data_IF_625910674744
#
_entry.id   IF_625910674744
#
_cell.length_a   1.000
_cell.length_b   1.000
_cell.length_c   1.000
_cell.angle_alpha   90.00
_cell.angle_beta   90.00
_cell.angle_gamma   90.00
#
_symmetry.space_group_name_H-M   'P 1'
#
loop_
_entity.id
_entity.type
_entity.pdbx_description
1 polymer ?
#
# COMPACT_ATOMS: atom_id res chain seq x y z
N UNK A 1 -17.06 21.36 -29.19
CA UNK A 1 -16.20 19.93 -29.70
C UNK A 1 -15.58 19.83 -28.20
N UNK A 2 -15.19 18.45 -27.94
CA UNK A 2 -14.47 17.71 -26.97
C UNK A 2 -13.08 18.07 -26.89
N UNK A 3 -12.14 17.90 -26.08
CA UNK A 3 -11.01 18.19 -26.37
C UNK A 3 -10.13 16.58 -26.86
N UNK A 4 -10.94 15.63 -26.29
CA UNK A 4 -10.89 13.96 -26.81
C UNK A 4 -11.81 13.20 -26.71
N UNK A 5 -12.42 12.41 -27.47
CA UNK A 5 -13.48 11.34 -27.59
C UNK A 5 -12.96 10.07 -27.60
N UNK A 6 -13.30 9.32 -26.82
CA UNK A 6 -13.33 7.84 -26.88
C UNK A 6 -14.90 7.22 -27.94
N UNK A 7 -14.07 6.22 -28.81
CA UNK A 7 -15.15 5.85 -29.55
C UNK A 7 -15.52 4.55 -29.86
N UNK A 8 -17.16 3.84 -29.89
CA UNK A 8 -17.29 2.55 -29.36
C UNK A 8 -16.56 1.45 -28.51
N UNK A 9 -16.18 2.22 -27.49
CA UNK A 9 -15.87 1.14 -26.06
C UNK A 9 -16.88 0.76 -25.70
N UNK A 10 -16.39 -0.86 -24.76
CA UNK A 10 -17.03 -1.10 -23.87
C UNK A 10 -17.07 -0.70 -22.45
N UNK A 11 -17.78 -0.01 -22.05
CA UNK A 11 -17.87 0.88 -20.79
C UNK A 11 -17.52 0.13 -19.56
N UNK A 12 -17.11 -0.59 -18.86
CA UNK A 12 -16.71 -0.73 -17.43
C UNK A 12 -16.95 0.88 -16.59
N UNK A 13 -17.82 1.29 -15.83
CA UNK A 13 -17.88 2.72 -15.26
C UNK A 13 -17.07 2.33 -14.37
N UNK A 14 -17.13 1.31 -13.65
CA UNK A 14 -16.27 1.27 -11.80
C UNK A 14 -17.64 1.33 -10.81
N UNK A 15 -18.84 1.18 -11.31
CA UNK A 15 -19.74 0.91 -10.54
C UNK A 15 -19.71 -0.87 -9.63
N UNK A 16 -19.49 -1.59 -10.64
CA UNK A 16 -19.70 -2.95 -10.03
C UNK A 16 -20.85 -3.32 -11.64
N UNK A 17 -20.90 -2.19 -12.01
CA UNK A 17 -22.59 -3.17 -12.73
C UNK A 17 -21.67 -3.54 -14.65
N UNK A 18 -22.93 -4.30 -15.00
CA UNK A 18 -22.63 -4.71 -16.39
C UNK A 18 -21.84 -3.64 -17.41
N UNK A 19 -20.71 -4.07 -17.92
CA UNK A 19 -20.19 -3.54 -19.34
C UNK A 19 -21.25 -3.07 -20.44
N UNK A 20 -21.20 -1.47 -20.79
CA UNK A 20 -21.86 -1.25 -22.13
C UNK A 20 -21.38 -0.62 -22.89
N UNK A 21 -21.86 -0.12 -24.48
CA UNK A 21 -21.04 -0.24 -25.50
C UNK A 21 -21.61 1.73 -25.62
N UNK A 22 -20.65 2.29 -25.23
CA UNK A 22 -20.79 3.90 -25.19
C UNK A 22 -19.54 4.65 -25.54
N UNK A 23 -20.08 6.28 -26.01
CA UNK A 23 -18.71 6.91 -26.20
C UNK A 23 -18.18 7.80 -24.70
N UNK A 24 -17.21 8.16 -24.94
CA UNK A 24 -17.00 9.30 -24.07
C UNK A 24 -16.32 10.41 -23.81
N UNK A 25 -17.31 11.40 -23.75
CA UNK A 25 -16.24 12.70 -24.48
C UNK A 25 -15.23 13.45 -22.92
N UNK A 26 -14.32 14.40 -23.48
CA UNK A 26 -13.44 14.65 -22.09
C UNK A 26 -13.05 16.12 -22.58
N UNK A 27 -13.13 17.00 -21.64
CA UNK A 27 -13.16 18.49 -21.69
C UNK A 27 -13.00 18.97 -20.65
N UNK A 28 -11.16 19.79 -20.83
CA UNK A 28 -10.13 19.80 -19.47
C UNK A 28 -9.65 18.70 -18.84
N UNK A 29 -10.28 18.83 -17.17
CA UNK A 29 -10.07 17.65 -16.29
C UNK A 29 -11.10 17.27 -16.33
N UNK A 30 -12.08 17.05 -17.65
CA UNK A 30 -13.44 16.06 -17.00
C UNK A 30 -14.23 15.48 -18.08
N UNK A 31 -14.71 14.40 -17.62
CA UNK A 31 -15.42 13.55 -18.65
C UNK A 31 -16.72 14.39 -18.99
N UNK A 32 -17.17 15.13 -19.93
CA UNK A 32 -17.62 16.04 -20.00
C UNK A 32 -19.23 15.37 -20.59
N UNK A 33 -19.31 14.29 -21.66
CA UNK A 33 -20.40 13.35 -21.95
C UNK A 33 -19.58 11.95 -21.98
N UNK A 34 -21.03 10.91 -21.56
CA UNK A 34 -20.54 9.54 -21.96
C UNK A 34 -22.06 8.80 -22.70
N UNK A 35 -21.98 8.10 -23.31
CA UNK A 35 -22.83 7.93 -24.39
C UNK A 35 -23.29 8.23 -25.74
N UNK A 36 -23.60 8.95 -26.64
CA UNK A 36 -23.54 9.28 -28.38
C UNK A 36 -22.68 10.51 -27.82
N UNK A 37 -21.05 10.49 -27.83
CA UNK A 37 -20.44 11.68 -27.62
C UNK A 37 -20.48 12.85 -28.78
N UNK A 38 -20.15 13.91 -28.63
CA UNK A 38 -19.58 15.17 -29.66
C UNK A 38 -18.25 14.54 -30.06
N UNK A 39 -18.07 14.98 -31.19
CA UNK A 39 -16.56 15.39 -31.70
C UNK A 39 -15.53 16.07 -30.88
N UNK A 40 -14.66 15.16 -31.00
CA UNK A 40 -13.49 15.28 -30.32
C UNK A 40 -12.06 16.19 -30.87
N UNK A 41 -11.38 17.17 -30.54
CA UNK A 41 -10.05 17.39 -31.07
C UNK A 41 -8.91 16.22 -31.58
N UNK A 42 -9.54 15.35 -30.61
CA UNK A 42 -8.47 13.97 -30.89
C UNK A 42 -9.98 12.96 -30.51
N UNK A 43 -9.22 11.53 -31.82
CA UNK A 43 -10.69 10.56 -31.38
C UNK A 43 -9.70 9.82 -31.34
N UNK A 44 -9.93 8.61 -30.89
CA UNK A 44 -9.43 7.80 -30.10
C UNK A 44 -10.51 6.31 -30.44
N UNK A 45 -10.17 5.41 -31.32
CA UNK A 45 -10.79 4.34 -31.81
C UNK A 45 -11.09 3.30 -30.27
N UNK A 46 -11.82 2.97 -29.94
CA UNK A 46 -11.58 2.01 -28.61
C UNK A 46 -12.17 0.63 -29.03
N UNK A 47 -12.74 -0.04 -30.33
CA UNK A 47 -13.12 -1.02 -31.04
C UNK A 47 -12.93 -2.13 -30.08
N UNK A 48 -13.56 -3.22 -29.74
CA UNK A 48 -12.74 -4.21 -28.49
C UNK A 48 -11.79 -4.16 -27.58
N UNK A 49 -12.02 -3.06 -27.28
CA UNK A 49 -11.20 -2.52 -25.99
C UNK A 49 -12.26 -1.97 -24.76
N UNK A 50 -11.68 -1.98 -23.78
CA UNK A 50 -12.92 -1.41 -22.62
C UNK A 50 -12.55 -0.55 -21.81
N UNK A 51 -12.81 0.27 -22.10
CA UNK A 51 -12.73 1.84 -21.38
C UNK A 51 -13.23 1.77 -19.22
N UNK A 52 -12.38 1.83 -18.69
CA UNK A 52 -12.51 2.36 -17.46
C UNK A 52 -11.94 3.31 -16.70
N UNK A 53 -12.38 3.75 -15.39
CA UNK A 53 -11.57 4.47 -14.41
C UNK A 53 -9.90 4.33 -14.72
N UNK A 54 -9.42 5.01 -14.30
CA UNK A 54 -8.25 4.62 -13.70
C UNK A 54 -7.87 4.20 -12.49
N UNK A 55 -6.93 3.58 -12.28
CA UNK A 55 -7.19 2.45 -11.22
C UNK A 55 -6.25 3.30 -9.92
N UNK A 56 -6.54 3.04 -8.59
CA UNK A 56 -6.32 3.71 -7.61
C UNK A 56 -5.61 2.55 -7.16
N UNK A 57 -4.69 2.64 -6.84
CA UNK A 57 -3.49 1.79 -5.42
C UNK A 57 -3.40 1.66 -4.15
N UNK A 58 -4.23 1.18 -3.30
CA UNK A 58 -4.79 1.48 -2.42
C UNK A 58 -3.60 1.40 -1.29
N UNK A 59 -2.46 0.73 -1.50
CA UNK A 59 -1.21 0.56 -0.58
C UNK A 59 0.41 0.67 -1.51
N UNK A 60 0.73 1.80 -1.84
CA UNK A 60 2.04 2.28 -2.07
C UNK A 60 2.71 2.83 -1.00
N UNK A 61 4.01 2.57 -1.49
CA UNK A 61 5.22 3.34 -0.99
C UNK A 61 5.76 3.71 -1.91
N UNK A 62 5.31 5.21 -2.43
CA UNK A 62 5.89 5.24 -3.22
C UNK A 62 5.63 7.30 -2.42
N UNK A 63 6.07 7.34 -1.33
CA UNK A 63 6.16 8.67 -1.08
C UNK A 63 7.43 9.39 -1.34
N UNK A 64 8.49 8.89 -1.65
CA UNK A 64 9.82 9.06 -2.32
C UNK A 64 10.05 9.01 -3.52
N UNK A 65 9.16 8.11 -4.71
CA UNK A 65 9.14 8.17 -5.62
C UNK A 65 8.92 9.42 -6.54
N UNK A 66 7.37 9.97 -6.00
CA UNK A 66 7.34 11.44 -6.39
C UNK A 66 8.35 12.66 -6.86
N UNK A 67 9.32 12.28 -5.92
CA UNK A 67 10.52 12.98 -6.02
C UNK A 67 11.29 12.36 -6.88
N UNK A 68 11.76 11.41 -6.86
CA UNK A 68 13.28 10.79 -7.77
C UNK A 68 12.69 10.22 -9.36
N UNK A 69 11.60 9.87 -9.26
CA UNK A 69 10.53 9.11 -10.23
C UNK A 69 9.13 9.86 -10.85
N UNK A 70 9.23 11.29 -11.14
CA UNK A 70 7.21 11.86 -11.42
C UNK A 70 7.21 11.03 -12.54
N UNK A 71 7.76 10.52 -13.45
CA UNK A 71 7.20 10.25 -14.77
C UNK A 71 6.22 8.64 -14.06
N UNK A 72 6.65 8.40 -13.18
CA UNK A 72 5.52 7.29 -12.44
C UNK A 72 5.50 6.01 -13.32
N UNK A 73 6.03 5.51 -14.60
CA UNK A 73 5.93 4.90 -15.48
C UNK A 73 5.58 3.64 -15.11
N UNK A 74 6.18 2.85 -13.81
CA UNK A 74 6.10 1.57 -13.47
C UNK A 74 4.64 1.51 -12.71
N UNK A 75 3.86 2.85 -12.53
CA UNK A 75 2.07 2.68 -12.03
C UNK A 75 1.66 2.71 -13.69
N UNK A 76 1.98 4.19 -14.03
CA UNK A 76 0.79 4.25 -15.38
C UNK A 76 0.90 3.11 -16.56
N UNK A 77 2.23 2.50 -16.81
CA UNK A 77 1.86 1.05 -17.54
C UNK A 77 0.91 0.02 -17.06
N UNK A 78 0.98 0.05 -15.73
CA UNK A 78 -0.26 -1.19 -14.88
C UNK A 78 -2.04 -0.31 -15.42
N UNK A 79 -1.94 0.77 -16.09
CA UNK A 79 -3.44 1.71 -15.78
C UNK A 79 -3.72 2.56 -14.60
N UNK A 80 -2.72 2.91 -13.43
CA UNK A 80 -2.56 3.70 -11.83
C UNK A 80 -2.97 4.75 -11.92
N UNK A 81 -3.87 5.35 -11.81
CA UNK A 81 -3.75 7.06 -12.01
C UNK A 81 -3.65 7.83 -11.10
N UNK A 82 -3.97 7.30 -9.53
CA UNK A 82 -4.09 7.55 -8.49
C UNK A 82 -3.25 6.19 -7.18
N UNK A 83 -2.12 7.38 -6.26
CA UNK A 83 -2.27 6.11 -5.57
C UNK A 83 -2.02 6.60 -3.92
N UNK A 84 -2.09 6.07 -3.26
CA UNK A 84 -2.70 5.81 -1.61
C UNK A 84 -1.37 5.78 -1.21
N UNK A 85 -0.32 6.66 -0.82
CA UNK A 85 1.24 6.48 -0.22
C UNK A 85 1.15 6.97 1.71
N UNK A 86 2.13 6.83 2.51
CA UNK A 86 2.03 6.67 3.71
C UNK A 86 1.68 5.53 4.47
N UNK A 87 1.88 4.21 3.85
CA UNK A 87 0.95 3.15 4.43
C UNK A 87 2.32 2.48 5.06
N UNK A 88 1.64 1.33 6.26
CA UNK A 88 2.35 0.64 7.21
C UNK A 88 3.34 1.55 8.05
N UNK A 89 3.10 2.51 8.60
CA UNK A 89 3.11 3.65 9.48
C UNK A 89 4.19 4.33 9.25
N UNK A 90 4.65 4.67 7.51
CA UNK A 90 5.77 4.72 7.13
C UNK A 90 5.17 6.44 6.23
N UNK A 91 5.77 7.57 6.20
CA UNK A 91 5.20 8.33 5.61
C UNK A 91 6.22 9.26 5.51
N UNK A 92 6.50 10.31 4.31
CA UNK A 92 7.34 11.21 3.73
C UNK A 92 7.17 12.37 4.69
N UNK A 93 5.95 12.57 5.16
CA UNK A 93 5.32 13.87 6.02
C UNK A 93 4.97 13.32 7.22
N UNK A 94 5.00 13.77 8.50
CA UNK A 94 5.54 14.87 8.94
C UNK A 94 7.67 14.63 8.57
N UNK A 95 8.19 15.23 8.97
CA UNK A 95 9.89 15.32 9.00
C UNK A 95 10.39 16.31 9.46
N UNK A 96 11.73 16.49 9.72
CA UNK A 96 12.28 17.58 9.88
C UNK A 96 13.36 17.77 9.18
N UNK A 97 13.73 19.21 8.52
CA UNK A 97 14.58 19.17 7.35
C UNK A 97 16.03 19.17 7.78
N UNK A 98 16.76 18.71 7.69
CA UNK A 98 18.22 17.83 7.90
C UNK A 98 18.31 17.38 8.94
N UNK A 99 17.24 16.36 9.50
CA UNK A 99 17.44 15.72 10.32
C UNK A 99 18.27 14.30 9.64
N UNK A 100 18.48 13.70 10.66
CA UNK A 100 19.01 11.86 10.01
C UNK A 100 17.43 11.37 9.04
N UNK A 101 18.24 10.07 8.64
CA UNK A 101 17.11 9.10 7.88
C UNK A 101 16.11 9.26 8.42
N UNK A 102 14.89 9.78 7.85
CA UNK A 102 13.34 9.71 8.36
C UNK A 102 13.13 7.74 8.24
N UNK A 103 12.17 7.76 9.42
CA UNK A 103 11.74 6.46 9.87
C UNK A 103 10.55 5.87 8.32
N UNK A 104 11.78 4.82 7.85
CA UNK A 104 10.86 4.38 6.71
C UNK A 104 12.32 4.38 5.23
N UNK A 105 13.36 4.92 5.60
CA UNK A 105 14.49 4.85 4.99
C UNK A 105 14.05 5.04 3.56
N UNK A 106 14.50 4.18 2.33
CA UNK A 106 14.39 4.34 1.11
C UNK A 106 13.10 4.53 0.61
N UNK A 107 12.10 4.30 1.17
CA UNK A 107 10.66 4.81 1.20
C UNK A 107 10.12 6.13 1.24
N UNK A 108 10.46 6.48 1.63
CA UNK A 108 9.96 8.38 2.19
C UNK A 108 11.16 9.26 1.39
N UNK A 109 12.09 8.78 1.18
CA UNK A 109 12.94 9.83 0.93
C UNK A 109 13.78 10.44 1.48
N UNK A 110 14.55 11.50 0.97
CA UNK A 110 15.33 13.08 1.84
C UNK A 110 14.34 14.03 1.96
N UNK A 111 13.90 14.22 2.72
CA UNK A 111 13.36 15.96 3.47
C UNK A 111 13.67 16.78 3.04
N UNK A 112 13.18 17.91 2.35
CA UNK A 112 13.84 19.26 2.95
C UNK A 112 11.97 19.99 3.24
N UNK A 113 11.42 19.23 3.79
CA UNK A 113 9.90 19.84 4.02
C UNK A 113 9.79 18.94 5.56
N UNK A 114 9.00 19.71 6.20
CA UNK A 114 8.64 19.50 7.54
C UNK A 114 7.13 18.72 7.72
N UNK A 115 6.09 19.45 6.93
CA UNK A 115 4.69 18.90 7.18
C UNK A 115 4.22 18.46 5.60
N UNK A 116 3.06 18.03 5.20
CA UNK A 116 2.27 17.21 4.29
C UNK A 116 1.86 18.38 3.09
N UNK A 117 2.36 19.69 3.38
CA UNK A 117 1.69 20.83 2.66
C UNK A 117 3.24 20.97 1.86
N UNK A 118 4.37 20.87 2.76
CA UNK A 118 5.47 21.26 2.09
C UNK A 118 6.08 19.93 0.71
N UNK A 119 5.52 18.54 1.49
CA UNK A 119 5.57 17.76 0.43
C UNK A 119 5.01 17.91 -0.48
N UNK A 120 3.65 18.22 -0.34
CA UNK A 120 2.95 18.12 -1.95
C UNK A 120 3.42 19.34 -2.48
N UNK A 121 3.82 20.46 -2.16
CA UNK A 121 4.48 21.82 -3.18
C UNK A 121 5.73 21.13 -3.72
N UNK A 122 6.51 20.06 -3.06
CA UNK A 122 7.80 19.72 -3.82
C UNK A 122 7.41 18.83 -4.85
N UNK A 123 6.43 17.78 -4.04
CA UNK A 123 5.74 17.13 -5.72
C UNK A 123 5.36 17.75 -6.72
N UNK A 124 4.19 18.69 -6.65
CA UNK A 124 3.87 19.20 -7.68
C UNK A 124 5.13 20.53 -8.35
N UNK A 125 6.13 20.90 -8.17
CA UNK A 125 7.27 21.00 -8.85
C UNK A 125 7.91 20.63 -9.27
N UNK A 126 8.20 18.97 -9.59
CA UNK A 126 8.28 18.28 -10.18
C UNK A 126 7.10 17.32 -11.56
N UNK A 127 5.89 17.78 -11.02
CA UNK A 127 5.27 17.58 -12.12
C UNK A 127 4.81 16.35 -12.56
N UNK A 128 4.27 15.40 -10.89
CA UNK A 128 4.03 13.93 -11.02
C UNK A 128 3.01 13.79 -11.93
N UNK A 129 3.21 12.42 -12.87
CA UNK A 129 2.42 11.98 -13.62
C UNK A 129 1.14 11.55 -13.51
N UNK A 130 0.89 10.95 -12.00
CA UNK A 130 -0.69 10.34 -11.34
C UNK A 130 -0.46 10.89 -9.70
N UNK A 131 -1.72 11.13 -9.68
CA UNK A 131 -2.14 11.78 -8.18
C UNK A 131 -1.73 10.79 -7.06
N UNK A 132 -1.58 11.24 -5.85
CA UNK A 132 -1.56 10.86 -4.61
C UNK A 132 -1.69 11.33 -3.64
N UNK A 133 -2.59 10.61 -2.81
CA UNK A 133 -3.25 11.01 -1.41
C UNK A 133 -1.88 10.43 -0.85
N UNK A 134 -2.28 10.58 0.74
CA UNK A 134 -1.58 10.51 1.90
C UNK A 134 -2.18 10.22 3.27
N UNK A 135 -1.72 8.76 3.59
CA UNK A 135 -2.14 8.69 5.23
C UNK A 135 -0.81 9.54 6.01
N UNK A 136 -0.91 9.58 7.42
CA UNK A 136 0.08 10.02 8.16
C UNK A 136 0.65 8.79 9.02
N UNK A 137 1.75 8.43 9.15
CA UNK A 137 2.52 7.14 9.38
C UNK A 137 2.65 7.35 11.01
N UNK A 138 2.32 6.27 11.72
CA UNK A 138 2.70 6.08 13.02
C UNK A 138 3.93 5.73 13.02
N UNK A 139 4.87 4.99 12.93
CA UNK A 139 6.12 5.00 12.86
C UNK A 139 7.38 6.17 12.41
N UNK A 140 6.31 6.95 11.83
CA UNK A 140 7.17 8.52 11.35
C UNK A 140 7.16 9.60 12.51
N UNK A 141 5.78 9.46 12.99
CA UNK A 141 5.38 10.12 14.43
C UNK A 141 6.07 10.09 15.53
N UNK A 142 6.37 8.53 15.81
CA UNK A 142 6.58 8.33 17.07
C UNK A 142 7.99 8.58 16.94
N UNK A 143 8.97 7.92 15.47
CA UNK A 143 10.41 8.65 15.27
C UNK A 143 10.44 9.47 16.11
N UNK A 144 9.72 11.00 15.25
CA UNK A 144 10.00 11.87 15.73
C UNK A 144 9.65 12.82 16.60
N UNK A 145 8.59 11.96 17.65
CA UNK A 145 8.80 12.19 19.13
C UNK A 145 9.71 11.78 20.22
N UNK A 146 9.84 10.28 20.31
CA UNK A 146 10.85 9.62 20.52
C UNK A 146 11.71 9.18 20.53
N UNK A 147 11.90 9.15 19.02
CA UNK A 147 13.32 8.49 17.84
C UNK A 147 12.67 6.77 18.11
N UNK A 148 13.90 5.67 18.47
CA UNK A 148 13.69 4.77 18.45
C UNK A 148 13.38 3.60 19.98
N UNK A 149 12.76 4.16 20.59
CA UNK A 149 12.58 3.86 22.17
C UNK A 149 11.93 3.07 22.38
N UNK A 150 12.24 2.02 22.80
CA UNK A 150 11.27 0.93 23.19
C UNK A 150 10.80 0.67 24.50
N UNK A 151 9.89 1.93 24.26
CA UNK A 151 9.23 1.85 25.55
C UNK A 151 7.74 2.89 25.17
N UNK A 152 6.67 2.70 26.07
CA UNK A 152 5.59 3.51 26.04
C UNK A 152 6.07 4.58 26.15
N UNK A 153 5.15 6.07 25.14
CA UNK A 153 5.65 7.17 25.36
C UNK A 153 5.35 7.73 26.19
N UNK A 154 6.26 9.21 27.57
CA UNK A 154 5.53 9.77 28.28
C UNK A 154 4.07 10.53 27.65
N UNK A 155 3.42 11.44 28.72
CA UNK A 155 2.30 11.94 28.21
C UNK A 155 2.66 12.88 27.77
N UNK A 156 3.47 14.18 27.70
CA UNK A 156 4.00 14.80 26.60
C UNK A 156 4.83 13.89 25.15
N UNK A 157 5.36 13.02 24.84
CA UNK A 157 5.56 12.27 23.63
C UNK A 157 4.15 11.96 23.01
N UNK A 158 3.33 11.42 23.60
CA UNK A 158 2.07 11.18 23.38
C UNK A 158 0.74 11.99 22.48
N UNK A 159 1.22 13.66 23.31
CA UNK A 159 0.56 14.74 22.97
C UNK A 159 1.10 15.38 22.00
N UNK A 160 2.73 15.26 21.81
CA UNK A 160 3.55 15.34 20.80
C UNK A 160 3.11 14.79 19.28
N UNK A 161 3.09 13.42 19.88
CA UNK A 161 2.72 12.18 18.60
C UNK A 161 0.87 12.75 18.08
N UNK A 162 0.06 12.82 18.95
CA UNK A 162 -1.30 13.30 18.89
C UNK A 162 -1.05 14.54 17.72
N UNK A 163 -0.52 15.54 17.85
CA UNK A 163 -0.47 17.17 17.62
C UNK A 163 0.08 16.66 16.17
N UNK A 164 1.11 15.73 15.92
CA UNK A 164 1.64 16.10 14.57
C UNK A 164 0.34 14.83 13.79
N UNK A 165 -0.08 13.76 13.85
CA UNK A 165 -0.98 13.43 13.56
C UNK A 165 -2.07 14.39 13.20
N UNK A 166 -3.21 15.30 13.95
CA UNK A 166 -3.87 16.32 14.25
C UNK A 166 -2.99 16.92 12.93
N UNK A 167 -1.96 17.41 12.54
CA UNK A 167 -1.67 18.61 12.15
C UNK A 167 -1.97 18.21 10.21
N UNK A 168 -1.29 16.73 10.02
CA UNK A 168 -1.10 16.24 8.85
C UNK A 168 -3.04 16.23 8.69
N UNK A 169 -4.07 15.08 9.15
CA UNK A 169 -5.13 15.37 9.22
C UNK A 169 -5.46 16.86 8.58
N UNK A 170 -4.95 18.16 9.43
CA UNK A 170 -5.67 19.50 8.91
C UNK A 170 -5.28 19.72 7.39
N UNK A 171 -4.12 19.17 7.14
CA UNK A 171 -3.53 19.81 5.88
C UNK A 171 -4.04 18.40 4.52
N UNK A 172 -5.10 17.54 5.04
CA UNK A 172 -5.47 16.90 4.18
C UNK A 172 -5.42 15.73 3.70
N UNK A 173 -4.66 14.99 5.14
CA UNK A 173 -4.35 13.18 5.12
C UNK A 173 -5.99 12.59 5.03
N UNK A 174 -5.09 11.35 4.48
CA UNK A 174 -6.86 10.63 4.09
C UNK A 174 -6.99 9.35 5.31
N UNK A 175 -6.03 9.63 6.18
CA UNK A 175 -6.39 8.79 7.59
C UNK A 175 -5.09 8.50 8.51
N UNK A 176 -4.92 7.64 8.81
CA UNK A 176 -3.94 7.16 9.65
C UNK A 176 -3.12 6.09 9.68
N UNK A 177 -2.28 5.67 9.31
CA UNK A 177 -1.33 4.14 9.05
C UNK A 177 -0.53 3.79 10.15
N UNK A 178 -0.07 2.31 10.21
CA UNK A 178 0.59 1.67 11.44
C UNK A 178 1.28 0.42 10.33
N UNK A 179 2.57 0.26 10.87
CA UNK A 179 3.00 -0.88 11.04
C UNK A 179 4.05 -1.18 12.23
N UNK A 180 2.95 -2.34 12.70
CA UNK A 180 2.71 -2.61 14.06
C UNK A 180 3.78 -3.98 14.06
N UNK A 181 4.60 -4.35 13.22
CA UNK A 181 5.11 -5.61 12.96
C UNK A 181 6.74 -4.50 13.36
N UNK A 182 6.68 -3.63 12.89
CA UNK A 182 8.00 -2.72 12.31
C UNK A 182 8.72 -1.91 13.61
N UNK A 183 9.84 -1.84 13.53
CA UNK A 183 10.27 -0.92 14.44
C UNK A 183 10.23 0.42 13.60
N UNK A 184 9.73 1.74 14.54
CA UNK A 184 9.61 1.72 16.09
C UNK A 184 8.37 1.13 16.54
N UNK A 185 7.21 1.09 16.08
CA UNK A 185 6.09 0.92 16.41
C UNK A 185 5.74 -0.44 16.71
N UNK A 186 6.56 -1.25 16.88
CA UNK A 186 6.66 -2.73 17.49
C UNK A 186 6.64 -2.81 18.94
N UNK A 187 6.65 -1.79 19.45
CA UNK A 187 7.00 -1.63 21.05
C UNK A 187 5.65 -0.66 21.27
N UNK A 188 5.02 -0.21 20.03
CA UNK A 188 3.75 0.36 21.17
C UNK A 188 2.70 -0.45 21.30
N UNK A 189 1.58 0.09 22.53
CA UNK A 189 1.09 -0.78 22.56
C UNK A 189 -0.40 0.49 22.56
N UNK A 190 -1.71 -1.13 22.11
CA UNK A 190 -3.36 -0.54 21.76
C UNK A 190 -3.60 0.37 22.11
N UNK A 191 -3.69 1.25 23.96
CA UNK A 191 -3.86 2.33 23.79
C UNK A 191 -3.28 3.88 23.39
N UNK A 192 -1.56 3.45 22.85
CA UNK A 192 -0.91 4.75 22.01
C UNK A 192 -1.64 4.71 20.71
N UNK A 193 -1.67 3.56 19.85
CA UNK A 193 -2.16 3.45 18.75
C UNK A 193 -3.62 4.31 18.65
N UNK A 194 -4.53 3.73 19.38
CA UNK A 194 -5.95 4.05 19.51
C UNK A 194 -6.35 5.62 20.04
N UNK A 195 -5.12 6.43 20.98
CA UNK A 195 -5.20 7.85 20.67
C UNK A 195 -4.92 8.60 19.51
N UNK A 196 -3.64 7.46 18.85
CA UNK A 196 -3.74 8.43 17.39
C UNK A 196 -4.48 8.57 16.79
N UNK A 197 -4.85 7.19 15.96
CA UNK A 197 -6.38 7.19 15.46
C UNK A 197 -7.42 7.87 15.95
N UNK A 198 -7.40 8.41 17.03
CA UNK A 198 -8.66 9.41 17.47
C UNK A 198 -8.87 10.49 16.63
N UNK A 199 -7.14 11.14 16.43
CA UNK A 199 -6.76 12.52 15.72
C UNK A 199 -7.93 12.32 14.50
N UNK A 200 -7.73 10.90 13.46
CA UNK A 200 -7.98 10.83 12.28
C UNK A 200 -9.34 11.06 12.32
N UNK A 201 -10.12 10.52 12.98
CA UNK A 201 -12.04 10.61 13.00
C UNK A 201 -12.51 11.66 12.77
N UNK A 202 -12.20 12.79 13.41
CA UNK A 202 -13.06 13.84 13.48
C UNK A 202 -12.67 14.81 12.03
N UNK A 203 -11.88 14.07 11.12
CA UNK A 203 -11.59 14.74 9.72
C UNK A 203 -11.92 13.45 8.32
N UNK A 204 -13.31 12.64 9.26
CA UNK A 204 -13.52 11.30 8.50
C UNK A 204 -12.16 10.26 7.75
N UNK A 205 -11.48 10.63 8.37
CA UNK A 205 -9.98 9.81 8.02
C UNK A 205 -10.29 8.49 8.35
N UNK A 206 -9.63 7.49 7.80
CA UNK A 206 -9.69 6.08 8.22
C UNK A 206 -8.16 5.44 8.62
N UNK A 207 -8.37 4.38 9.85
CA UNK A 207 -6.75 3.41 10.39
C UNK A 207 -6.88 2.55 9.53
N UNK A 208 -5.60 2.78 8.53
CA UNK A 208 -5.11 1.42 7.51
C UNK A 208 -4.09 0.97 8.69
N UNK A 209 -3.57 -0.28 8.32
CA UNK A 209 -2.81 -1.28 9.49
C UNK A 209 -1.98 -2.05 8.62
N UNK A 210 -0.74 -2.23 8.57
CA UNK A 210 0.19 -3.30 8.18
C UNK A 210 -0.04 -3.81 10.12
N UNK A 211 -1.24 -4.87 10.34
CA UNK A 211 -1.24 -5.25 11.81
C UNK A 211 0.36 -6.13 12.47
N UNK A 212 0.23 -6.15 13.61
CA UNK A 212 0.87 -6.25 14.51
C UNK A 212 1.88 -7.73 14.09
N UNK A 213 0.65 -8.60 13.73
CA UNK A 213 1.41 -10.19 13.25
C UNK A 213 0.58 -10.49 11.97
N UNK A 214 1.04 -11.24 11.32
CA UNK A 214 0.55 -11.80 9.76
C UNK A 214 1.20 -13.41 9.83
N UNK A 215 1.43 -14.11 10.91
CA UNK A 215 1.57 -15.50 10.91
C UNK A 215 0.83 -16.10 12.17
N UNK A 216 1.34 -16.37 13.59
CA UNK A 216 0.72 -16.89 14.11
C UNK A 216 -0.22 -16.71 15.20
N UNK A 217 0.13 -15.12 15.24
CA UNK A 217 -0.84 -14.46 15.89
C UNK A 217 -1.96 -13.62 14.72
N UNK A 218 -1.68 -13.89 13.83
CA UNK A 218 -2.62 -12.91 12.76
C UNK A 218 -4.43 -13.08 13.25
N UNK A 219 -4.51 -13.94 13.98
CA UNK A 219 -6.38 -13.66 14.64
C UNK A 219 -5.79 -12.77 15.44
N UNK A 220 -5.16 -12.64 16.65
CA UNK A 220 -5.12 -11.76 17.70
C UNK A 220 -4.44 -10.11 17.18
N UNK A 221 -3.82 -9.95 16.31
CA UNK A 221 -3.41 -8.76 15.10
C UNK A 221 -4.86 -8.58 14.81
N UNK A 222 -5.69 -9.04 13.99
CA UNK A 222 -7.12 -9.32 13.81
C UNK A 222 -8.05 -8.14 14.67
N UNK A 223 -8.06 -9.07 15.88
CA UNK A 223 -8.86 -8.52 16.59
C UNK A 223 -8.51 -7.22 17.49
N UNK A 224 -6.76 -7.02 17.81
CA UNK A 224 -6.26 -5.65 17.92
C UNK A 224 -7.36 -4.97 17.04
N UNK A 225 -6.24 -5.16 16.09
CA UNK A 225 -6.98 -3.94 14.64
C UNK A 225 -8.79 -3.59 14.84
N UNK A 226 -9.48 -4.45 15.07
CA UNK A 226 -11.10 -4.42 15.06
C UNK A 226 -11.14 -3.77 16.52
N UNK A 227 -10.53 -3.47 17.29
CA UNK A 227 -11.06 -3.03 18.25
C UNK A 227 -10.12 -1.58 18.44
N UNK A 228 -8.94 -1.40 17.73
CA UNK A 228 -8.41 -0.13 18.05
C UNK A 228 -9.64 1.09 16.97
N UNK A 229 -9.88 0.33 15.99
CA UNK A 229 -11.30 0.78 14.92
C UNK A 229 -12.49 1.22 15.65
N UNK A 230 -12.88 0.22 16.64
CA UNK A 230 -13.88 0.51 17.17
C UNK A 230 -14.15 1.96 18.40
N UNK A 231 -12.37 1.69 18.71
CA UNK A 231 -12.52 2.84 20.18
C UNK A 231 -11.74 4.02 19.66
N UNK A 232 -11.48 3.93 18.33
CA UNK A 232 -11.59 5.04 17.97
C UNK A 232 -12.31 6.14 17.16
N UNK A 233 -13.20 4.86 16.67
CA UNK A 233 -14.42 5.61 15.78
C UNK A 233 -13.48 5.77 14.14
N UNK A 234 -12.65 5.27 13.71
CA UNK A 234 -12.54 5.07 12.55
C UNK A 234 -12.67 3.65 11.91
N UNK A 235 -13.17 4.36 10.31
CA UNK A 235 -12.87 3.07 9.62
C UNK A 235 -11.85 2.35 9.32
N UNK A 236 -11.80 1.25 9.44
CA UNK A 236 -10.53 0.40 9.40
C UNK A 236 -10.34 -0.18 7.96
N UNK A 237 -8.92 0.14 8.02
CA UNK A 237 -8.52 -0.93 6.47
C UNK A 237 -7.14 -1.47 6.64
N UNK A 238 -7.39 -3.09 6.54
CA UNK A 238 -6.44 -4.50 7.15
C UNK A 238 -5.63 -4.06 5.87
N UNK A 239 -4.12 -3.89 5.51
CA UNK A 239 -3.13 -3.75 4.80
C UNK A 239 -3.17 -5.05 4.31
N UNK A 240 -2.56 -5.16 3.02
CA UNK A 240 -2.36 -6.58 2.57
C UNK A 240 -2.31 -7.34 3.30
N UNK A 241 -3.63 -8.39 3.42
CA UNK A 241 -4.07 -9.00 3.94
C UNK A 241 -3.34 -10.22 3.73
N UNK A 242 -2.86 -11.19 4.84
CA UNK A 242 -2.04 -12.38 4.14
C UNK A 242 -1.94 -13.36 5.76
N UNK A 243 -1.67 -14.81 4.83
CA UNK A 243 -1.50 -15.47 6.36
C UNK A 243 0.32 -16.00 5.99
N UNK A 244 1.17 -15.47 6.81
CA UNK A 244 2.54 -15.96 6.58
C UNK A 244 2.97 -17.03 7.18
N UNK A 245 3.82 -18.08 6.27
CA UNK A 245 4.51 -18.93 6.57
C UNK A 245 3.46 -20.10 6.97
N UNK A 246 4.26 -21.55 5.84
CA UNK A 246 3.33 -22.60 6.22
C UNK A 246 2.67 -23.27 6.80
N UNK A 247 2.82 -23.27 8.75
CA UNK A 247 2.02 -23.36 9.58
C UNK A 247 0.61 -22.18 9.40
N UNK A 248 1.14 -21.54 9.42
CA UNK A 248 -0.63 -20.42 9.29
C UNK A 248 -1.29 -20.66 7.83
N UNK A 249 -1.03 -20.85 6.62
CA UNK A 249 -1.29 -21.64 5.11
C UNK A 249 -3.14 -21.61 5.75
N UNK A 250 -4.13 -21.38 5.06
CA UNK A 250 -5.65 -21.31 5.06
C UNK A 250 -6.12 -20.50 6.03
N UNK A 251 -5.60 -19.77 7.16
CA UNK A 251 -6.27 -18.84 8.09
C UNK A 251 -7.22 -17.86 7.80
N UNK A 252 -6.45 -17.53 6.41
CA UNK A 252 -7.47 -16.62 5.94
C UNK A 252 -9.13 -16.15 6.14
N UNK A 253 -9.43 -18.07 6.19
CA UNK A 253 -11.27 -17.73 6.00
C UNK A 253 -11.40 -17.71 7.78
N UNK A 254 -10.69 -17.78 8.74
CA UNK A 254 -11.19 -17.21 9.99
C UNK A 254 -10.91 -15.90 10.47
N UNK A 255 -9.61 -15.62 9.63
CA UNK A 255 -9.89 -13.87 10.04
C UNK A 255 -10.75 -13.27 9.04
N UNK A 256 -10.79 -13.47 7.81
CA UNK A 256 -12.41 -13.06 7.25
C UNK A 256 -13.90 -12.86 8.17
N UNK A 257 -14.13 -14.10 8.70
CA UNK A 257 -14.97 -14.46 9.19
C UNK A 257 -15.12 -13.49 10.39
N UNK A 258 -14.09 -12.84 11.50
CA UNK A 258 -14.05 -11.70 12.23
C UNK A 258 -14.38 -10.74 11.72
N UNK A 259 -13.45 -10.18 10.41
CA UNK A 259 -14.00 -8.97 9.72
C UNK A 259 -15.58 -8.84 9.43
N UNK A 260 -16.39 -9.88 8.87
CA UNK A 260 -17.67 -10.34 8.86
C UNK A 260 -18.50 -9.89 10.01
N UNK A 261 -18.05 -10.22 11.08
CA UNK A 261 -18.93 -10.02 12.57
C UNK A 261 -18.60 -8.82 12.90
N UNK A 262 -17.36 -7.97 12.96
CA UNK A 262 -17.16 -6.57 12.85
C UNK A 262 -18.19 -5.79 12.32
N UNK A 263 -17.95 -6.13 10.84
CA UNK A 263 -19.35 -5.13 9.90
C UNK A 263 -20.24 -5.91 10.04
N UNK A 264 -21.29 -7.09 10.76
CA UNK A 264 -22.12 -6.90 10.72
C UNK A 264 -22.51 -6.10 12.62
N UNK A 265 -21.87 -6.20 13.15
CA UNK A 265 -21.76 -5.28 14.77
C UNK A 265 -21.81 -3.53 14.48
N UNK A 266 -21.51 -3.34 12.95
CA UNK A 266 -21.88 -1.68 12.40
C UNK A 266 -20.42 -1.42 12.05
N UNK A 267 -19.20 -2.06 12.11
CA UNK A 267 -17.91 -1.45 12.31
C UNK A 267 -17.61 -1.38 10.51
N UNK A 268 -17.11 -0.25 10.12
CA UNK A 268 -16.70 0.05 8.31
C UNK A 268 -15.10 -0.48 8.17
N UNK A 269 -14.87 -1.74 8.12
CA UNK A 269 -13.98 -2.12 7.43
C UNK A 269 -13.61 -2.53 6.29
N UNK A 270 -12.46 -2.16 5.50
CA UNK A 270 -11.62 -3.07 4.19
C UNK A 270 -10.33 -3.90 4.76
N UNK A 271 -10.52 -4.06 3.35
CA UNK A 271 -8.89 -5.16 3.07
C UNK A 271 -7.92 -4.73 1.80
N UNK A 272 -7.02 -4.75 1.75
CA UNK A 272 -6.33 -4.75 0.21
C UNK A 272 -5.68 -6.31 0.35
N UNK A 273 -5.34 -6.55 -0.90
CA UNK A 273 -4.15 -7.38 -1.32
C UNK A 273 -3.16 -6.88 -2.89
N UNK A 274 -2.36 -7.17 -2.46
CA UNK A 274 -1.23 -8.12 -4.23
C UNK A 274 -1.46 -9.32 -4.14
N UNK A 275 -1.41 -9.68 -5.27
CA UNK A 275 -1.34 -10.91 -6.07
C UNK A 275 -0.72 -12.12 -6.17
N UNK A 276 0.21 -11.67 -5.11
CA UNK A 276 1.89 -12.54 -5.25
C UNK A 276 1.98 -13.45 -4.38
N UNK A 277 2.19 -14.51 -4.05
CA UNK A 277 2.91 -15.51 -3.12
C UNK A 277 3.91 -15.52 -2.12
N UNK A 278 4.39 -14.10 -2.84
CA UNK A 278 5.72 -13.02 -1.73
C UNK A 278 5.57 -12.43 -1.24
N UNK A 279 5.71 -12.07 -0.29
CA UNK A 279 6.05 -10.19 0.71
C UNK A 279 7.71 -9.74 0.18
N UNK A 280 7.11 -8.69 0.59
CA UNK A 280 9.21 -7.87 0.38
C UNK A 280 8.89 -6.41 1.13
N UNK A 281 10.29 -6.57 1.94
CA UNK A 281 10.07 -4.99 2.75
C UNK A 281 11.81 -5.09 3.09
N UNK A 282 12.27 -4.50 3.99
CA UNK A 282 13.48 -4.26 4.61
C UNK A 282 13.83 -5.65 5.34
N UNK A 283 15.27 -6.11 5.23
CA UNK A 283 15.64 -7.25 5.48
C UNK A 283 16.18 -7.07 6.93
N UNK A 284 16.50 -6.11 7.55
CA UNK A 284 16.68 -6.01 9.08
C UNK A 284 15.37 -6.22 9.58
N UNK A 285 13.75 -5.76 9.29
CA UNK A 285 13.14 -6.30 10.34
C UNK A 285 11.91 -7.72 10.41
N UNK A 286 13.15 -8.22 9.66
CA UNK A 286 12.25 -9.59 10.02
C UNK A 286 13.01 -10.17 10.61
N UNK A 287 14.37 -10.52 10.39
CA UNK A 287 15.05 -11.12 12.00
C UNK A 287 15.57 -10.36 12.86
N UNK A 288 15.36 -11.25 14.44
CA UNK A 288 16.00 -11.14 15.27
C UNK A 288 17.63 -11.70 15.04
N UNK A 289 18.71 -11.33 15.74
CA UNK A 289 19.68 -11.54 14.92
C UNK A 289 20.27 -12.47 16.30
N UNK A 290 19.51 -12.44 17.53
CA UNK A 290 19.63 -13.33 18.31
C UNK A 290 19.40 -14.63 18.44
N UNK A 291 18.42 -15.05 17.26
CA UNK A 291 17.35 -15.95 16.69
C UNK A 291 16.84 -16.13 15.78
N UNK A 292 17.47 -16.39 14.61
CA UNK A 292 17.82 -16.44 13.07
C UNK A 292 16.76 -17.35 12.44
N UNK A 293 15.59 -17.51 12.15
CA UNK A 293 14.63 -18.50 11.33
C UNK A 293 15.45 -19.28 10.26
N UNK A 294 16.03 -20.02 10.21
CA UNK A 294 16.33 -20.86 9.46
C UNK A 294 15.17 -21.11 8.28
N UNK A 295 14.46 -21.27 8.54
CA UNK A 295 13.30 -21.65 7.43
C UNK A 295 12.95 -20.42 6.70
N UNK A 296 12.29 -19.20 7.42
CA UNK A 296 12.49 -17.79 6.56
C UNK A 296 13.73 -17.76 6.05
N UNK A 297 14.98 -17.65 6.67
CA UNK A 297 15.89 -17.51 5.78
C UNK A 297 16.19 -18.36 4.40
N UNK A 298 15.66 -19.76 4.27
CA UNK A 298 15.62 -20.16 3.03
C UNK A 298 14.64 -19.83 1.56
N UNK A 299 13.86 -19.10 2.45
CA UNK A 299 12.59 -18.72 1.93
C UNK A 299 12.44 -17.17 1.23
N UNK A 300 14.05 -17.17 1.50
CA UNK A 300 14.52 -15.41 0.92
C UNK A 300 15.37 -15.00 -0.48
N UNK A 301 14.72 -14.48 -1.14
CA UNK A 301 15.78 -13.73 -2.04
C UNK A 301 16.08 -12.68 -1.73
N UNK A 302 17.06 -11.94 -2.39
CA UNK A 302 17.92 -10.12 -1.50
C UNK A 302 17.11 -9.87 -3.58
N UNK A 303 16.59 -8.72 -3.10
CA UNK A 303 16.09 -8.01 -4.11
C UNK A 303 17.46 -6.41 -3.94
N UNK A 304 17.61 -5.89 -3.23
CA UNK A 304 18.57 -4.69 -3.07
C UNK A 304 19.31 -5.36 -1.76
N UNK A 305 20.90 -5.34 -1.72
CA UNK A 305 21.86 -5.24 -1.10
C UNK A 305 23.01 -4.31 -1.21
N UNK A 306 22.98 -3.40 -1.49
CA UNK A 306 23.99 -2.53 -1.25
C UNK A 306 25.63 -2.35 -1.34
N UNK A 307 25.59 -3.49 0.10
CA UNK A 307 27.02 -3.75 0.20
C UNK A 307 27.39 -5.33 -0.15
N UNK A 308 26.36 -5.97 -0.86
CA UNK A 308 26.89 -7.11 -1.52
C UNK A 308 26.23 -7.27 -2.96
N UNK A 309 26.51 -6.11 -3.99
CA UNK A 309 25.31 -6.36 -5.15
C UNK A 309 25.54 -7.56 -6.10
N UNK A 310 26.56 -8.30 -5.84
CA UNK A 310 26.67 -9.56 -6.30
C UNK A 310 24.94 -10.70 -5.66
N UNK A 311 24.93 -10.11 -4.50
CA UNK A 311 23.61 -11.44 -4.13
C UNK A 311 22.50 -10.56 -4.67
N UNK A 312 22.12 -10.08 -5.40
CA UNK A 312 20.87 -9.39 -5.65
C UNK A 312 20.24 -10.44 -7.12
N UNK A 313 18.94 -10.67 -6.52
CA UNK A 313 18.35 -11.71 -7.46
C UNK A 313 18.63 -13.51 -6.62
N UNK A 314 19.07 -13.51 -6.61
CA UNK A 314 19.60 -14.60 -5.59
C UNK A 314 18.86 -14.95 -4.10
N UNK A 315 18.69 -16.42 -3.69
CA UNK A 315 18.39 -17.17 -2.74
C UNK A 315 19.51 -17.02 -1.91
N UNK A 316 19.09 -16.64 -0.69
CA UNK A 316 20.29 -16.80 0.27
C UNK A 316 20.21 -17.69 0.57
N UNK A 317 19.93 -19.25 0.49
CA UNK A 317 20.52 -20.38 0.50
C UNK A 317 21.66 -20.86 -0.71
N UNK A 318 20.97 -20.02 -1.62
CA UNK A 318 22.14 -20.45 -2.89
C UNK A 318 23.65 -19.12 -2.94
N UNK A 319 23.38 -18.07 -2.44
CA UNK A 319 24.33 -17.40 -1.36
C UNK A 319 25.00 -18.02 -0.71
N UNK A 320 24.46 -18.80 0.40
CA UNK A 320 25.39 -19.44 1.99
C UNK A 320 25.79 -20.16 0.80
N UNK A 321 25.95 -21.21 0.09
CA UNK A 321 26.46 -22.74 -0.54
C UNK A 321 27.40 -21.72 -1.28
N UNK A 322 27.30 -20.72 -2.17
CA UNK A 322 28.40 -20.47 -2.61
C UNK A 322 29.52 -19.44 -1.87
N UNK A 323 29.03 -18.83 -0.90
CA UNK A 323 30.21 -18.59 -0.12
C UNK A 323 30.74 -19.72 0.79
N UNK A 324 30.46 -20.72 0.64
CA UNK A 324 30.46 -21.92 1.82
C UNK A 324 30.50 -21.27 3.57
N UNK A 325 29.36 -20.58 3.69
CA UNK A 325 29.13 -19.72 4.98
C UNK A 325 27.67 -20.37 5.03
N UNK A 326 27.34 -20.40 6.61
CA UNK A 326 25.96 -20.58 7.28
C UNK A 326 24.90 -19.48 6.76
N UNK A 327 23.63 -19.66 6.35
CA UNK A 327 22.72 -18.85 6.38
C UNK A 327 22.23 -18.08 7.64
N UNK A 328 22.81 -17.67 8.66
CA UNK A 328 22.78 -16.97 9.39
C UNK A 328 24.10 -16.07 9.47
N UNK A 329 25.09 -16.50 9.13
CA UNK A 329 26.07 -15.59 8.62
C UNK A 329 25.35 -14.45 7.31
N UNK A 330 24.76 -15.67 6.11
CA UNK A 330 23.98 -14.56 5.17
C UNK A 330 23.70 -13.66 5.77
N UNK A 331 22.51 -13.59 6.77
CA UNK A 331 21.70 -12.74 7.39
C UNK A 331 22.41 -11.80 7.66
N UNK A 332 23.78 -12.13 8.35
CA UNK A 332 24.12 -11.10 9.58
C UNK A 332 24.88 -10.56 8.21
N UNK A 333 25.34 -11.01 7.01
CA UNK A 333 25.90 -9.93 6.12
C UNK A 333 25.48 -9.12 5.30
N UNK A 334 24.35 -9.69 4.87
CA UNK A 334 23.18 -8.40 4.59
C UNK A 334 22.27 -7.35 5.06
N UNK A 335 22.74 -8.01 6.56
CA UNK A 335 21.68 -6.78 7.53
C UNK A 335 23.05 -6.27 8.39
N UNK A 336 24.01 -6.46 8.91
CA UNK A 336 24.69 -5.42 9.78
C UNK A 336 25.98 -4.75 8.96
N UNK A 337 25.76 -4.70 8.09
CA UNK A 337 26.80 -3.75 6.85
C UNK A 337 26.67 -2.40 7.24
N UNK A 338 27.93 -1.46 6.52
CA UNK A 338 26.93 0.04 6.82
C UNK A 338 25.99 0.44 6.52
N UNK A 339 25.72 -0.23 4.95
CA UNK A 339 24.30 0.07 4.34
C UNK A 339 23.33 -1.20 4.61
N UNK A 340 23.46 -2.27 5.66
CA UNK A 340 22.76 -3.64 6.05
C UNK A 340 21.22 -2.96 5.92
N UNK A 341 20.80 -1.35 6.53
CA UNK A 341 19.39 -1.47 6.68
C UNK A 341 18.86 -0.82 5.33
N UNK A 342 19.27 -0.98 4.00
CA UNK A 342 18.67 -0.92 3.02
C UNK A 342 19.08 -1.69 2.61
N UNK A 343 19.17 -2.91 3.19
CA UNK A 343 19.11 -4.42 1.93
C UNK A 343 17.24 -4.56 1.95
N UNK A 344 16.60 -5.01 1.15
CA UNK A 344 15.17 -5.44 0.81
C UNK A 344 15.44 -7.17 0.32
N UNK A 345 14.57 -7.59 1.17
CA UNK A 345 14.22 -8.75 0.84
C UNK A 345 13.06 -9.53 0.03
N UNK A 346 12.63 -10.46 -0.82
CA UNK A 346 11.41 -10.82 -1.19
C UNK A 346 11.30 -12.22 -0.08
N UNK A 347 9.98 -12.55 0.40
CA UNK A 347 10.04 -13.82 1.42
C UNK A 347 9.01 -14.61 0.27
N UNK A 348 9.00 -15.77 0.09
CA UNK A 348 8.50 -16.73 -0.27
C UNK A 348 7.24 -17.40 0.73
N UNK A 349 6.43 -16.93 1.31
CA UNK A 349 5.80 -17.16 2.71
C UNK A 349 3.96 -16.82 2.42
N UNK A 350 3.59 -16.80 1.22
CA UNK A 350 2.19 -16.91 0.87
C UNK A 350 1.49 -17.98 0.48
N UNK A 351 0.60 -18.47 0.40
CA UNK A 351 0.14 -19.71 -0.45
C UNK A 351 -1.56 -18.83 -1.29
N UNK A 352 -0.84 -19.59 -2.71
CA UNK A 352 -2.19 -18.84 -3.49
C UNK A 352 -3.49 -19.15 -3.29
N UNK A 353 -3.68 -19.94 -2.50
CA UNK A 353 -5.38 -20.15 -1.99
C UNK A 353 -5.42 -19.49 -1.02
N UNK A 354 -5.13 -18.62 0.07
CA UNK A 354 -5.29 -17.59 0.69
C UNK A 354 -5.21 -16.44 -0.15
N UNK A 355 -4.63 -16.05 -1.15
CA UNK A 355 -5.10 -14.62 -2.04
C UNK A 355 -6.09 -15.33 -2.92
N UNK A 356 -6.31 -16.04 -3.20
CA UNK A 356 -7.82 -16.25 -4.03
C UNK A 356 -8.96 -16.80 -2.91
N UNK A 357 -8.58 -17.05 -1.31
CA UNK A 357 -9.78 -16.76 -0.98
C UNK A 357 -10.37 -15.54 -0.39
N UNK A 358 -9.18 -14.70 -0.68
CA UNK A 358 -8.98 -13.28 -0.25
C UNK A 358 -10.02 -12.57 -1.06
N UNK A 359 -9.60 -12.85 -2.46
CA UNK A 359 -10.24 -12.12 -3.61
C UNK A 359 -12.19 -12.45 -3.42
N UNK A 360 -11.79 -13.82 -3.46
CA UNK A 360 -13.46 -13.86 -3.31
C UNK A 360 -14.21 -13.12 -2.30
N UNK A 361 -13.41 -11.97 -0.76
CA UNK A 361 -14.67 -11.58 -0.47
C UNK A 361 -14.43 -10.47 -0.87
N UNK A 362 -15.74 -9.87 -0.84
CA UNK A 362 -16.20 -8.68 -1.76
C UNK A 362 -15.95 -7.10 -0.58
N UNK A 363 -14.86 -7.48 0.54
CA UNK A 363 -14.53 -5.88 1.25
C UNK A 363 -13.03 -6.60 0.68
N UNK A 364 -12.27 -6.90 -0.14
CA UNK A 364 -11.32 -7.01 -0.46
C UNK A 364 -10.76 -6.09 -1.74
N UNK A 365 -10.11 -4.97 -1.84
CA UNK A 365 -9.44 -3.80 -2.89
C UNK A 365 -8.06 -5.16 -3.18
N UNK A 366 -7.36 -3.81 -4.26
CA UNK A 366 -6.06 -4.71 -5.00
C UNK A 366 -5.17 -3.08 -3.87
N UNK A 367 -4.01 -3.46 -4.03
CA UNK A 367 -2.73 -2.57 -3.11
C UNK A 367 -1.59 -3.44 -4.12
N UNK A 368 -0.67 -2.81 -4.48
CA UNK A 368 0.50 -3.33 -5.03
C UNK A 368 1.51 -3.75 -4.25
N UNK A 369 1.62 -2.26 -3.19
CA UNK A 369 2.46 -2.88 -1.80
C UNK A 369 4.06 -2.47 -2.62
N UNK A 370 4.34 -1.76 -3.56
CA UNK A 370 5.24 -1.81 -4.50
C UNK A 370 6.36 -1.12 -3.65
N UNK A 371 7.66 -1.33 -3.83
CA UNK A 371 8.49 -0.38 -3.17
C UNK A 371 9.85 -0.21 -4.18
N UNK A 372 9.71 0.70 -4.26
CA UNK A 372 10.13 1.45 -5.69
C UNK A 372 12.10 1.74 -5.80
N UNK A 373 12.60 0.57 -5.37
CA UNK A 373 13.98 0.40 -5.82
C UNK A 373 14.37 -0.24 -6.93
N UNK A 374 14.31 0.52 -7.84
CA UNK A 374 14.90 0.07 -9.30
C UNK A 374 16.32 -0.30 -9.32
N UNK A 375 17.06 -0.24 -8.69
CA UNK A 375 18.55 -0.19 -8.68
C UNK A 375 18.97 -2.00 -8.21
N UNK A 376 18.01 -2.80 -8.58
CA UNK A 376 18.30 -4.16 -8.10
C UNK A 376 17.02 -4.93 -8.88
N UNK A 377 16.82 -5.88 -7.93
CA UNK A 377 16.01 -6.85 -8.77
C UNK A 377 14.34 -6.72 -7.71
N UNK A 378 13.45 -5.59 -7.77
CA UNK A 378 12.59 -5.61 -6.97
C UNK A 378 11.51 -6.70 -7.30
N UNK A 379 10.75 -6.73 -5.90
CA UNK A 379 9.85 -7.21 -5.99
C UNK A 379 8.58 -6.91 -7.59
N UNK A 380 8.20 -8.21 -8.43
CA UNK A 380 7.26 -7.73 -9.41
C UNK A 380 5.95 -7.59 -9.49
N UNK A 381 5.41 -7.11 -7.88
CA UNK A 381 4.37 -6.25 -7.56
C UNK A 381 4.25 -4.85 -7.92
N UNK A 382 5.63 -4.45 -8.18
CA UNK A 382 5.40 -2.92 -8.60
C UNK A 382 5.15 -2.66 -9.78
N UNK A 383 5.05 -3.92 -10.70
CA UNK A 383 5.01 -3.42 -12.14
C UNK A 383 3.66 -4.12 -12.83
N UNK A 384 3.31 -5.18 -12.28
CA UNK A 384 2.80 -6.31 -12.57
C UNK A 384 1.33 -6.65 -11.75
N UNK A 385 1.32 -5.51 -10.36
CA UNK A 385 0.10 -5.96 -9.75
C UNK A 385 -1.64 -6.19 -10.39
N UNK A 386 -1.64 -4.94 -11.03
CA UNK A 386 -3.43 -4.57 -11.26
C UNK A 386 -3.37 -5.38 -12.89
N UNK A 387 -2.43 -5.66 -14.05
CA UNK A 387 -2.78 -6.16 -15.13
C UNK A 387 -2.70 -7.84 -14.40
N UNK A 388 -1.67 -8.15 -13.52
CA UNK A 388 -1.93 -9.44 -12.98
C UNK A 388 -3.79 -10.32 -12.07
N UNK A 389 -3.89 -9.32 -11.96
CA UNK A 389 -5.38 -9.45 -11.46
C UNK A 389 -6.57 -9.40 -12.67
N UNK A 390 -6.37 -8.83 -13.51
CA UNK A 390 -7.33 -9.10 -15.17
C UNK A 390 -6.81 -10.17 -15.70
N UNK A 391 -5.73 -10.36 -15.65
CA UNK A 391 -4.68 -11.81 -16.39
C UNK A 391 -5.07 -13.05 -15.95
N UNK A 392 -4.95 -12.72 -14.54
CA UNK A 392 -5.11 -14.26 -13.76
C UNK A 392 -5.99 -14.85 -12.90
N UNK A 393 -6.73 -13.32 -12.39
CA UNK A 393 -7.84 -13.76 -11.40
C UNK A 393 -8.89 -13.56 -12.21
N UNK A 394 -9.28 -12.60 -13.16
CA UNK A 394 -10.16 -12.54 -13.91
C UNK A 394 -10.29 -13.41 -15.17
N UNK A 395 -9.56 -13.38 -15.91
CA UNK A 395 -9.46 -14.41 -17.25
C UNK A 395 -9.34 -15.89 -17.21
N UNK A 396 -8.20 -15.68 -16.53
CA UNK A 396 -7.72 -17.65 -16.43
C UNK A 396 -8.12 -18.39 -15.39
N UNK A 397 -8.50 -17.76 -14.01
CA UNK A 397 -8.64 -18.39 -13.07
C UNK A 397 -10.19 -18.18 -12.97
N UNK A 398 -10.67 -16.87 -13.22
CA UNK A 398 -12.38 -16.59 -13.29
C UNK A 398 -12.86 -16.64 -11.82
N UNK A 399 -11.68 -16.06 -10.97
CA UNK A 399 -12.13 -15.96 -9.50
C UNK A 399 -13.24 -14.66 -9.25
N UNK A 400 -12.26 -13.41 -10.17
CA UNK A 400 -13.69 -12.79 -10.14
C UNK A 400 -14.11 -12.11 -11.85
N UNK A 401 -15.10 -11.27 -11.68
CA UNK A 401 -15.58 -10.73 -13.00
C UNK A 401 -14.67 -9.45 -13.51
N UNK A 402 -15.03 -8.85 -14.54
CA UNK A 402 -14.43 -8.17 -14.60
C UNK A 402 -14.37 -6.77 -14.67
N UNK A 403 -15.91 -6.52 -14.15
CA UNK A 403 -16.61 -5.14 -13.61
C UNK A 403 -16.21 -5.94 -11.58
N UNK A 404 -16.16 -6.62 -11.51
CA UNK A 404 -15.98 -6.32 -10.10
C UNK A 404 -14.18 -6.01 -9.73
N UNK A 405 -13.72 -6.78 -10.35
CA UNK A 405 -12.37 -6.34 -10.61
C UNK A 405 -12.44 -5.21 -10.53
N UNK A 406 -12.63 -4.35 -11.79
CA UNK A 406 -12.85 -3.00 -12.25
C UNK A 406 -13.06 -1.74 -11.02
N UNK A 407 -14.59 -2.22 -10.65
CA UNK A 407 -15.03 -2.32 -9.17
C UNK A 407 -13.86 -1.79 -7.76
N UNK A 408 -13.15 -2.76 -7.44
CA UNK A 408 -12.21 -2.80 -6.77
C UNK A 408 -11.49 -2.19 -6.75
N UNK A 409 -10.65 -2.04 -8.01
CA UNK A 409 -9.67 -1.08 -8.24
C UNK A 409 -9.55 0.09 -8.72
N UNK A 410 -11.09 0.61 -8.40
CA UNK A 410 -11.40 2.22 -8.60
C UNK A 410 -12.44 2.56 -7.57
N UNK A 411 -13.59 2.59 -8.06
CA UNK A 411 -14.89 3.23 -6.90
C UNK A 411 -15.01 2.91 -5.53
N UNK A 412 -14.75 1.31 -5.92
CA UNK A 412 -14.60 1.06 -4.17
C UNK A 412 -13.08 1.56 -3.25
N UNK A 413 -12.32 1.69 -3.96
CA UNK A 413 -11.07 1.95 -3.10
C UNK A 413 -11.28 3.85 -2.97
N UNK A 414 -12.14 4.57 -4.32
CA UNK A 414 -12.00 6.16 -4.32
C UNK A 414 -13.12 6.06 -2.90
N UNK A 415 -13.90 5.25 -2.79
CA UNK A 415 -15.07 5.73 -1.70
C UNK A 415 -14.69 5.67 -0.43
N UNK A 416 -13.19 4.57 -0.40
CA UNK A 416 -13.33 4.09 1.25
C UNK A 416 -11.40 5.44 1.62
N UNK A 417 -11.04 5.59 0.36
CA UNK A 417 -10.26 6.25 0.52
C UNK A 417 -10.61 8.09 1.14
N UNK A 418 -12.30 8.46 0.74
CA UNK A 418 -12.80 10.11 0.30
C UNK A 418 -12.25 10.17 -0.69
N UNK A 419 -11.58 9.90 -1.60
CA UNK A 419 -11.19 10.42 -3.22
C UNK A 419 -12.58 10.97 -4.24
N UNK A 420 -12.93 12.03 -3.33
CA UNK A 420 -14.15 13.09 -4.81
C UNK A 420 -13.93 12.45 -5.79
N UNK A 421 -15.25 12.59 -6.69
CA UNK A 421 -15.47 12.85 -8.49
C UNK A 421 -14.28 11.46 -9.10
N UNK A 422 -13.78 10.81 -8.18
CA UNK A 422 -12.42 9.69 -9.39
C UNK A 422 -13.10 8.58 -9.04
N UNK A 423 -12.78 7.23 -9.96
CA UNK A 423 -13.21 6.24 -9.64
C UNK A 423 -14.48 5.67 -10.65
N UNK A 424 -15.08 6.61 -11.12
CA UNK A 424 -16.58 6.21 -12.28
C UNK A 424 -16.19 7.52 -13.56
N UNK A 425 -16.73 6.34 -14.68
CA UNK A 425 -16.51 6.99 -15.39
C UNK A 425 -18.23 7.55 -15.65
N UNK A 426 -18.20 8.77 -15.22
CA UNK A 426 -19.19 9.80 -15.33
C UNK A 426 -19.77 10.96 -15.79
N UNK A 427 -20.61 11.92 -16.00
CA UNK A 427 -20.16 13.02 -16.43
C UNK A 427 -19.66 14.19 -14.84
N UNK A 428 -18.95 15.13 -15.32
CA UNK A 428 -18.38 16.27 -14.03
C UNK A 428 -17.36 15.19 -13.34
N UNK A 429 -17.02 13.91 -13.29
CA UNK A 429 -15.83 13.43 -12.99
C UNK A 429 -14.53 13.53 -13.71
N UNK A 430 -13.65 13.41 -12.56
CA UNK A 430 -12.36 13.70 -13.10
C UNK A 430 -11.26 12.30 -14.05
#
# INVERSE_FOLDING_TARGET
MADMTFRNATIIDGSGDPGRPADVAITGDRISHVGEAPAGEIEVDATGLVLSPGFVDTHSHDDGAFIRYPGMEFKLAQGVTTVVSGNCGFSSAPARPGGGPPAGGALVGQADWTDLNGYFAACELRKPAINNIMLVGHNTVRALAMGNERREPTDAELTDMRSLVREAMEQGACGFSTGLIYEPGRYSKTPEVTELAKEASPFGGIYATHMRNEGDHLLDAVEETLGIGRDSGCPVHISHHKSAGRRNWGRIGESLARVDRAVADGQSVTLDIYPYTAGSGPMFQYFNLDDISIELAEAIRIAACPDHRDWEGRMLKDIAAAEGISLEDAVRGATTGPRGKETICIQFTIAEDDIVTNLRHPLVMVGSDGIPNLNGSPHPRLFGTFPRILARYVREQRVLSLEDAVHRMTQMSCNRFGIANRGLIAEGYI
#
